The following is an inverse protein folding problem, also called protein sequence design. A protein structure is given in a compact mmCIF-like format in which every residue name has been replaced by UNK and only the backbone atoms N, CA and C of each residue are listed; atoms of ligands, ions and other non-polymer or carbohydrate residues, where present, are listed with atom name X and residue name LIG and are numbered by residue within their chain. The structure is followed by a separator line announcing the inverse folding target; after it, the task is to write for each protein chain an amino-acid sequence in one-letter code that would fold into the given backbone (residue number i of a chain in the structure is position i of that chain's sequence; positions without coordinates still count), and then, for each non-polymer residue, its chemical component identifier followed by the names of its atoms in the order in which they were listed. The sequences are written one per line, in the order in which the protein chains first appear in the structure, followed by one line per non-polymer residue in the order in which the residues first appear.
data_IF_720157087412
#
_entry.id   IF_720157087412
#
_cell.length_a   1.000
_cell.length_b   1.000
_cell.length_c   1.000
_cell.angle_alpha   90.00
_cell.angle_beta   90.00
_cell.angle_gamma   90.00
#
_symmetry.space_group_name_H-M   'P 1'
#
loop_
_entity.id
_entity.type
_entity.pdbx_description
1 polymer ?
#
# COMPACT_ATOMS: atom_id res chain seq x y z
N UNK A 1 0.95 5.56 -22.77
CA UNK A 1 1.54 6.05 -21.91
C UNK A 1 2.05 5.32 -20.16
N UNK A 2 3.67 5.28 -20.27
CA UNK A 2 3.40 4.59 -18.88
C UNK A 2 3.37 5.07 -17.81
N UNK A 3 2.41 4.80 -16.77
CA UNK A 3 2.73 5.92 -15.66
C UNK A 3 3.43 6.48 -14.75
N UNK A 4 4.71 4.94 -14.59
CA UNK A 4 6.08 5.23 -13.94
C UNK A 4 6.81 6.30 -14.59
N UNK A 5 5.92 6.75 -15.66
CA UNK A 5 7.29 7.99 -16.49
C UNK A 5 6.37 9.82 -16.10
N UNK A 6 5.29 9.47 -15.05
CA UNK A 6 4.66 10.57 -14.91
C UNK A 6 3.99 11.12 -13.67
N UNK A 7 4.52 9.85 -12.81
CA UNK A 7 4.08 9.60 -11.03
C UNK A 7 5.47 9.37 -10.29
N UNK A 8 5.90 9.93 -9.24
CA UNK A 8 6.25 8.96 -8.51
C UNK A 8 5.76 7.91 -7.64
N UNK A 9 5.90 6.47 -7.99
CA UNK A 9 5.43 5.75 -7.88
C UNK A 9 6.79 5.30 -5.98
N UNK A 10 5.42 4.86 -5.18
CA UNK A 10 6.51 4.79 -3.63
C UNK A 10 7.39 3.34 -4.36
N UNK A 11 7.17 2.02 -5.00
CA UNK A 11 8.11 1.39 -5.39
C UNK A 11 9.32 1.91 -6.11
N UNK A 12 9.27 2.79 -7.11
CA UNK A 12 10.21 3.42 -7.60
C UNK A 12 11.37 3.94 -6.45
N UNK A 13 10.55 5.07 -5.40
CA UNK A 13 11.38 5.36 -4.47
C UNK A 13 12.14 4.43 -3.52
N UNK A 14 11.53 3.58 -3.15
CA UNK A 14 11.97 2.44 -2.33
C UNK A 14 13.26 2.07 -3.58
N UNK A 15 13.13 1.42 -4.46
CA UNK A 15 14.42 1.05 -5.57
C UNK A 15 15.42 1.93 -5.19
N UNK A 16 15.21 3.12 -5.60
CA UNK A 16 16.71 4.20 -5.64
C UNK A 16 17.04 4.37 -4.14
N UNK A 17 16.41 4.23 -3.03
CA UNK A 17 17.29 4.25 -1.61
C UNK A 17 17.91 2.80 -1.31
N UNK A 18 17.29 1.94 -1.28
CA UNK A 18 17.45 0.75 -0.98
C UNK A 18 18.86 -0.10 -2.15
N UNK A 19 18.79 -0.06 -3.54
CA UNK A 19 19.07 -0.21 -4.39
C UNK A 19 18.41 -1.86 -4.81
N UNK A 20 17.50 -2.43 -4.24
CA UNK A 20 16.73 -3.62 -4.37
C UNK A 20 15.44 -3.58 -4.37
N UNK A 21 14.96 -4.56 -4.60
CA UNK A 21 13.56 -4.69 -4.82
C UNK A 21 12.82 -4.80 -3.39
N UNK A 22 11.92 -4.04 -2.71
CA UNK A 22 11.38 -3.83 -1.65
C UNK A 22 10.09 -4.76 -1.84
N UNK A 23 9.94 -5.40 -0.71
CA UNK A 23 8.42 -6.15 -1.06
C UNK A 23 7.63 -6.04 0.19
N UNK A 24 6.49 -5.22 0.22
CA UNK A 24 5.82 -5.40 1.48
C UNK A 24 4.76 -6.86 1.86
N UNK A 25 5.36 -7.30 3.22
CA UNK A 25 4.96 -8.41 3.82
C UNK A 25 4.06 -8.14 4.68
N UNK A 26 2.74 -9.22 4.55
CA UNK A 26 1.26 -8.50 5.14
C UNK A 26 1.45 -9.70 6.30
N UNK A 27 1.79 -8.70 7.82
CA UNK A 27 1.41 -8.91 8.82
C UNK A 27 -0.26 -9.16 9.68
N UNK A 28 -0.51 -10.55 10.19
CA UNK A 28 -1.53 -10.43 11.08
C UNK A 28 -1.29 -9.92 11.99
N UNK A 29 -1.56 -8.38 12.40
CA UNK A 29 -1.71 -7.98 13.84
C UNK A 29 -2.75 -7.96 14.70
N UNK A 30 -3.75 -8.62 14.23
CA UNK A 30 -5.14 -9.29 15.14
C UNK A 30 -5.96 -7.98 14.71
N UNK A 31 -6.19 -6.99 13.93
CA UNK A 31 -7.25 -5.95 13.98
C UNK A 31 -8.21 -6.71 12.61
N UNK A 32 -9.37 -5.52 12.55
CA UNK A 32 -10.52 -6.03 11.88
C UNK A 32 -10.99 -5.18 11.23
N UNK A 33 -11.38 -5.17 9.87
CA UNK A 33 -10.78 -4.43 8.83
C UNK A 33 -12.18 -3.40 8.88
N UNK A 34 -12.28 -2.29 9.48
CA UNK A 34 -13.32 -0.91 9.81
C UNK A 34 -13.90 -0.77 8.80
N UNK A 35 -13.87 -1.50 7.73
CA UNK A 35 -14.87 -0.81 6.41
C UNK A 35 -15.73 -2.35 5.96
N UNK A 36 -15.28 -3.55 6.72
CA UNK A 36 -16.11 -5.20 5.98
C UNK A 36 -17.62 -4.83 6.15
N UNK A 37 -18.19 -4.49 7.46
CA UNK A 37 -19.13 -3.82 7.16
C UNK A 37 -19.77 -2.97 7.38
N UNK A 38 -18.76 -1.43 7.06
CA UNK A 38 -19.30 -0.20 6.87
C UNK A 38 -19.89 0.50 8.31
N UNK A 39 -19.97 0.21 9.45
CA UNK A 39 -20.27 0.43 10.19
C UNK A 39 -19.15 1.45 10.81
N UNK A 40 -18.15 1.58 10.92
CA UNK A 40 -17.05 2.13 11.56
C UNK A 40 -16.09 3.06 10.51
N UNK A 41 -15.98 2.58 9.35
CA UNK A 41 -15.11 3.34 8.30
C UNK A 41 -15.91 3.36 6.89
N UNK A 42 -15.37 4.22 6.23
CA UNK A 42 -15.85 4.28 4.80
C UNK A 42 -14.73 4.48 4.02
N UNK A 43 -14.85 4.32 2.40
CA UNK A 43 -13.66 4.34 1.85
C UNK A 43 -12.61 3.94 1.69
N UNK A 44 -12.24 2.16 2.02
CA UNK A 44 -11.01 1.56 1.95
C UNK A 44 -10.27 1.54 3.88
N UNK A 45 -9.41 0.63 3.51
CA UNK A 45 -8.46 0.63 4.66
C UNK A 45 -7.00 1.05 4.17
N UNK A 46 -6.47 1.54 4.87
CA UNK A 46 -4.68 1.63 4.62
C UNK A 46 -4.32 0.26 4.00
N UNK A 47 -4.58 -1.03 4.46
CA UNK A 47 -4.02 -2.13 4.22
C UNK A 47 -4.93 -3.11 2.98
N UNK A 48 -5.52 -2.05 2.57
CA UNK A 48 -6.81 -3.01 1.09
C UNK A 48 -6.31 -2.98 -0.27
#
# INVERSE_FOLDING_TARGET
MQLQKLVNMFGGDLTRRYGQKVHKLTLHGGFSCPNRDGTIGRGGCTFC
#
